data_IF_868815156596
#
_entry.id   IF_868815156596
#
_cell.length_a   1.000
_cell.length_b   1.000
_cell.length_c   1.000
_cell.angle_alpha   90.00
_cell.angle_beta   90.00
_cell.angle_gamma   90.00
#
_symmetry.space_group_name_H-M   'P 1'
#
loop_
_entity.id
_entity.type
_entity.pdbx_description
1 polymer ?
#
# COMPACT_ATOMS: atom_id res chain seq x y z
N UNK A 1 -39.29 -8.90 -2.35
CA UNK A 1 -39.02 -9.16 -1.73
C UNK A 1 -37.66 -10.17 -2.68
N UNK A 2 -36.55 -9.12 -2.55
CA UNK A 2 -35.06 -9.86 -2.78
C UNK A 2 -34.13 -8.42 -2.75
N UNK A 3 -33.83 -7.12 -2.49
CA UNK A 3 -33.35 -6.21 -1.75
C UNK A 3 -32.54 -6.40 -0.83
N UNK A 4 -33.10 -7.12 0.37
CA UNK A 4 -32.39 -7.97 1.42
C UNK A 4 -31.41 -8.52 1.65
N UNK A 5 -31.48 -9.78 0.42
CA UNK A 5 -30.75 -11.05 0.03
C UNK A 5 -29.89 -10.31 -0.85
N UNK A 6 -29.88 -9.40 -1.62
CA UNK A 6 -28.82 -8.97 -2.33
C UNK A 6 -27.83 -7.92 -1.64
N UNK A 7 -28.02 -7.46 -0.60
CA UNK A 7 -27.78 -6.26 -0.27
C UNK A 7 -26.85 -7.77 1.16
N UNK A 8 -27.14 -8.15 1.72
CA UNK A 8 -26.62 -9.02 2.40
C UNK A 8 -25.88 -10.14 1.58
N UNK A 9 -25.81 -10.39 0.51
CA UNK A 9 -25.12 -10.98 -0.03
C UNK A 9 -23.57 -10.02 -0.77
N UNK A 10 -24.08 -8.69 -1.01
CA UNK A 10 -22.82 -7.84 -1.17
C UNK A 10 -22.15 -7.73 0.29
N UNK A 11 -22.87 -7.44 1.39
CA UNK A 11 -22.16 -7.60 2.53
C UNK A 11 -21.54 -8.80 2.67
N UNK A 12 -22.28 -10.19 2.36
CA UNK A 12 -20.67 -11.20 2.44
C UNK A 12 -19.94 -11.22 1.47
N UNK A 13 -19.90 -10.98 1.01
CA UNK A 13 -18.85 -10.71 -0.56
C UNK A 13 -17.74 -9.56 -0.25
N UNK A 14 -18.08 -8.52 0.09
CA UNK A 14 -16.94 -7.63 1.03
C UNK A 14 -16.30 -8.04 2.28
N UNK A 15 -17.26 -8.96 2.96
CA UNK A 15 -16.17 -9.58 4.17
C UNK A 15 -15.40 -10.41 3.52
N UNK A 16 -15.89 -11.69 2.57
CA UNK A 16 -14.91 -12.44 2.33
C UNK A 16 -14.08 -11.70 1.54
N UNK A 17 -14.09 -11.14 0.89
CA UNK A 17 -13.03 -10.69 -0.28
C UNK A 17 -11.75 -9.65 0.86
N UNK A 18 -12.10 -9.01 2.18
CA UNK A 18 -11.15 -8.59 3.22
C UNK A 18 -10.68 -9.60 3.36
N UNK A 19 -11.08 -11.05 4.14
CA UNK A 19 -10.79 -12.51 4.52
C UNK A 19 -9.11 -12.73 3.20
N UNK A 20 -10.10 -12.92 2.49
CA UNK A 20 -9.15 -13.15 0.99
C UNK A 20 -7.95 -12.69 1.06
N UNK A 21 -8.38 -10.94 0.80
CA UNK A 21 -6.97 -10.21 1.00
C UNK A 21 -5.60 -10.49 2.12
N UNK A 22 -6.35 -10.59 3.37
CA UNK A 22 -5.62 -10.69 4.54
C UNK A 22 -4.44 -12.24 4.32
N UNK A 23 -5.13 -12.91 3.22
CA UNK A 23 -4.72 -13.93 3.61
C UNK A 23 -3.59 -14.15 2.04
N UNK A 24 -4.17 -13.62 0.71
CA UNK A 24 -2.99 -13.04 0.44
C UNK A 24 -2.04 -12.18 0.48
N UNK A 25 -2.33 -10.79 1.28
CA UNK A 25 -1.32 -10.67 1.97
C UNK A 25 -0.23 -11.14 2.80
N UNK A 26 -0.84 -11.93 3.32
CA UNK A 26 0.15 -12.91 4.21
C UNK A 26 1.26 -13.82 3.12
N UNK A 27 0.84 -14.24 2.48
CA UNK A 27 1.64 -15.36 1.91
C UNK A 27 2.18 -14.96 0.20
N UNK A 28 1.39 -13.96 -0.57
CA UNK A 28 2.03 -13.29 -1.66
C UNK A 28 1.97 -12.29 -2.00
N UNK A 29 1.27 -11.26 -1.15
CA UNK A 29 1.73 -9.65 -1.45
C UNK A 29 2.91 -9.48 -0.67
N UNK A 30 2.94 -9.91 0.27
CA UNK A 30 4.08 -9.19 1.20
C UNK A 30 5.58 -9.51 0.78
N UNK A 31 6.19 -10.69 -0.53
CA UNK A 31 7.15 -11.43 -0.95
C UNK A 31 7.31 -9.82 -2.13
N UNK A 32 6.71 -9.26 -2.39
CA UNK A 32 6.49 -9.15 -3.78
C UNK A 32 6.55 -7.47 -3.76
N UNK A 33 7.67 -7.00 -4.40
CA UNK A 33 8.36 -6.04 -4.74
C UNK A 33 8.20 -5.27 -5.78
N UNK A 34 6.34 -4.14 -5.72
CA UNK A 34 6.23 -3.52 -6.58
C UNK A 34 6.19 -2.06 -6.62
N UNK A 35 6.00 -1.22 -7.49
CA UNK A 35 5.75 -0.03 -7.66
C UNK A 35 4.12 0.36 -7.37
N UNK A 36 3.67 1.18 -6.95
CA UNK A 36 2.37 1.33 -6.14
C UNK A 36 1.71 1.97 -7.50
N UNK A 37 1.83 2.60 -8.52
CA UNK A 37 1.40 2.96 -9.63
C UNK A 37 0.93 1.41 -10.68
N UNK A 38 1.86 0.60 -10.52
CA UNK A 38 1.59 -0.48 -11.41
C UNK A 38 0.78 -1.04 -10.98
N UNK A 39 0.45 -1.25 -9.33
CA UNK A 39 -0.84 -1.66 -9.11
C UNK A 39 -2.13 -1.93 -9.25
N UNK A 40 -2.30 -0.10 -9.23
CA UNK A 40 -3.05 1.25 -9.67
C UNK A 40 -3.39 0.76 -11.04
N UNK A 41 -2.54 0.85 -12.08
CA UNK A 41 -2.80 0.32 -13.49
C UNK A 41 -3.51 -0.60 -13.94
N UNK A 42 -3.50 -1.70 -12.54
CA UNK A 42 -3.92 -3.33 -13.12
C UNK A 42 -5.10 -3.30 -12.31
N UNK A 43 -5.47 -2.54 -11.10
CA UNK A 43 -6.62 -2.42 -10.68
C UNK A 43 -8.09 -1.89 -11.64
N UNK A 44 -7.37 -0.77 -11.83
CA UNK A 44 -8.02 -0.08 -13.12
C UNK A 44 -8.48 -0.87 -14.82
N UNK A 45 -7.41 -1.41 -14.96
CA UNK A 45 -7.43 -2.55 -15.80
C UNK A 45 -8.55 -3.94 -15.68
N UNK A 46 -8.49 -3.98 -14.58
CA UNK A 46 -9.18 -5.16 -14.20
C UNK A 46 -10.58 -4.97 -13.77
N UNK A 47 -10.95 -3.66 -14.14
CA UNK A 47 -12.44 -3.01 -13.97
C UNK A 47 -12.75 -2.77 -15.49
N UNK A 48 -12.03 -1.77 -16.01
CA UNK A 48 -12.50 -1.61 -17.76
C UNK A 48 -12.57 -2.66 -18.46
N UNK A 49 -11.27 -3.56 -18.53
CA UNK A 49 -11.45 -4.59 -19.61
C UNK A 49 -12.15 -5.40 -19.86
N UNK A 50 -12.62 -6.03 -18.47
CA UNK A 50 -13.97 -7.31 -18.69
C UNK A 50 -15.27 -6.75 -18.98
N UNK A 51 -15.63 -5.40 -19.03
CA UNK A 51 -16.91 -4.54 -19.42
C UNK A 51 -16.54 -4.39 -21.07
N UNK A 52 -15.54 -3.81 -21.30
CA UNK A 52 -15.68 -4.28 -22.99
C UNK A 52 -15.15 -5.38 -23.47
N UNK A 53 -14.37 -6.31 -23.17
CA UNK A 53 -14.15 -7.77 -23.88
C UNK A 53 -15.06 -8.27 -24.01
N UNK A 54 -15.98 -8.72 -22.63
CA UNK A 54 -16.66 -9.67 -22.24
C UNK A 54 -18.69 -8.96 -22.33
N UNK A 55 -19.19 -8.22 -23.52
CA UNK A 55 -20.27 -8.06 -22.91
C UNK A 55 -21.39 -9.17 -22.51
N UNK A 56 -21.44 -10.27 -23.05
CA UNK A 56 -22.26 -11.70 -22.43
C UNK A 56 -22.15 -11.66 -21.58
N UNK A 57 -21.62 -11.35 -20.60
CA UNK A 57 -21.02 -11.91 -19.21
C UNK A 57 -22.28 -12.28 -17.74
N UNK A 58 -22.15 -13.66 -17.44
CA UNK A 58 -23.54 -13.65 -16.40
C UNK A 58 -23.30 -12.62 -15.53
N UNK A 59 -24.47 -11.88 -15.23
CA UNK A 59 -24.52 -10.84 -14.00
C UNK A 59 -24.28 -10.93 -12.92
N UNK A 60 -24.15 -12.08 -12.44
CA UNK A 60 -23.44 -12.46 -11.54
C UNK A 60 -21.93 -12.60 -11.11
N UNK A 61 -21.51 -12.39 -12.13
CA UNK A 61 -19.79 -12.39 -12.21
C UNK A 61 -19.96 -10.98 -12.46
N UNK A 62 -20.37 -10.35 -12.94
CA UNK A 62 -19.71 -8.77 -13.24
C UNK A 62 -20.55 -8.13 -11.97
N UNK A 63 -21.37 -8.75 -11.50
CA UNK A 63 -21.88 -7.61 -10.66
C UNK A 63 -20.82 -7.82 -8.96
N UNK A 64 -20.67 -9.25 -8.50
CA UNK A 64 -19.29 -9.63 -7.64
C UNK A 64 -18.50 -10.11 -7.72
N UNK A 65 -17.66 -10.88 -8.83
CA UNK A 65 -16.61 -11.09 -9.56
C UNK A 65 -15.51 -10.03 -9.50
N UNK A 66 -15.93 -9.74 -10.25
CA UNK A 66 -15.28 -8.57 -11.07
C UNK A 66 -14.68 -7.19 -9.93
N UNK A 67 -16.14 -6.76 -9.36
CA UNK A 67 -16.08 -5.88 -8.21
C UNK A 67 -15.16 -6.28 -7.09
N UNK A 68 -15.25 -7.46 -6.66
CA UNK A 68 -14.51 -7.88 -5.56
C UNK A 68 -12.66 -8.24 -5.93
N UNK A 69 -12.55 -8.56 -7.11
CA UNK A 69 -11.11 -8.18 -7.53
C UNK A 69 -10.55 -7.25 -7.79
N UNK A 70 -11.64 -5.88 -8.30
CA UNK A 70 -10.75 -4.83 -7.75
C UNK A 70 -11.01 -4.24 -6.41
N UNK A 71 -11.78 -4.58 -5.74
CA UNK A 71 -11.23 -4.34 -4.01
C UNK A 71 -10.13 -5.07 -3.51
N UNK A 72 -9.76 -6.42 -4.02
CA UNK A 72 -8.77 -6.67 -3.14
C UNK A 72 -7.04 -5.90 -4.00
N UNK A 73 -7.16 -5.64 -5.51
CA UNK A 73 -6.10 -4.79 -6.11
C UNK A 73 -6.34 -3.70 -5.32
N UNK A 74 -7.14 -3.19 -4.89
CA UNK A 74 -6.99 -1.45 -4.55
C UNK A 74 -6.69 -1.48 -2.99
N UNK A 75 -7.18 -2.33 -2.10
CA UNK A 75 -6.96 -2.79 -0.81
C UNK A 75 -5.09 -2.52 -0.86
N UNK A 76 -4.74 -3.81 -2.00
CA UNK A 76 -3.24 -3.65 -2.05
C UNK A 76 -2.37 -2.34 -2.27
N UNK A 77 -3.05 -1.87 -3.00
CA UNK A 77 -3.01 -0.54 -3.87
C UNK A 77 -2.65 0.65 -2.62
N UNK A 78 -3.69 0.43 -1.55
CA UNK A 78 -3.59 1.43 -0.16
C UNK A 78 -2.89 0.77 0.42
N UNK A 79 -2.42 -0.37 0.54
CA UNK A 79 -1.56 -1.03 1.83
C UNK A 79 0.00 -0.67 1.09
N UNK A 80 0.46 -0.29 -0.11
CA UNK A 80 1.35 0.00 -1.13
C UNK A 80 1.61 1.31 -0.43
N UNK A 81 0.62 2.35 -0.67
CA UNK A 81 0.44 3.64 -0.43
C UNK A 81 0.69 3.81 0.73
N UNK A 82 0.83 3.08 2.03
CA UNK A 82 0.98 3.27 3.63
C UNK A 82 -0.28 3.94 4.08
N UNK A 83 -1.47 3.92 3.36
CA UNK A 83 -3.05 4.20 4.21
C UNK A 83 -2.93 3.36 5.68
N UNK A 84 -2.85 2.35 4.88
CA UNK A 84 -3.29 1.02 5.98
C UNK A 84 -2.12 1.05 7.10
N UNK A 85 -1.00 1.28 7.10
CA UNK A 85 0.04 1.41 8.02
C UNK A 85 0.96 1.73 8.72
N UNK A 86 -0.66 3.02 8.85
CA UNK A 86 -0.70 4.20 10.34
C UNK A 86 -1.13 3.45 11.59
N UNK A 87 -1.86 2.47 11.69
CA UNK A 87 -2.63 2.33 12.96
C UNK A 87 -1.34 1.35 13.87
N UNK A 88 -0.80 0.27 13.50
CA UNK A 88 -0.02 -0.37 14.65
C UNK A 88 0.85 -0.97 13.50
N UNK A 89 2.48 -0.68 13.33
CA UNK A 89 3.41 -1.74 12.69
C UNK A 89 4.73 -1.28 13.15
N UNK A 90 5.07 -2.10 14.02
CA UNK A 90 5.68 -2.42 14.35
C UNK A 90 7.20 -2.18 13.48
N UNK A 91 8.29 -1.02 13.69
CA UNK A 91 9.35 -1.05 12.79
C UNK A 91 9.90 -2.35 12.28
N UNK A 92 9.10 -2.83 11.12
CA UNK A 92 9.66 -4.10 10.75
C UNK A 92 10.56 -2.94 9.10
N UNK A 93 11.94 -3.02 9.46
CA UNK A 93 12.88 -1.98 8.56
C UNK A 93 13.13 -2.01 7.19
N UNK A 94 11.89 -2.33 6.45
CA UNK A 94 12.18 -2.10 4.60
C UNK A 94 11.25 -1.18 4.05
N UNK A 95 10.19 -0.27 5.18
CA UNK A 95 9.58 0.44 4.17
C UNK A 95 9.90 2.15 4.59
N UNK A 96 11.52 2.28 4.25
CA UNK A 96 11.57 3.57 4.18
C UNK A 96 12.09 4.19 2.99
N UNK A 97 11.59 4.34 1.66
CA UNK A 97 11.41 5.05 0.92
C UNK A 97 11.10 6.32 0.76
N UNK A 98 10.71 6.99 1.74
CA UNK A 98 9.99 8.17 1.67
C UNK A 98 10.51 9.08 2.83
N UNK A 99 10.49 8.42 4.43
CA UNK A 99 11.13 9.26 5.34
C UNK A 99 12.54 9.96 5.14
N UNK A 100 12.80 10.86 4.36
CA UNK A 100 14.10 11.54 4.91
C UNK A 100 13.50 11.89 6.44
N UNK A 101 14.40 11.37 7.24
CA UNK A 101 14.18 11.54 8.55
C UNK A 101 15.00 12.54 8.43
N UNK A 102 14.72 14.44 8.57
CA UNK A 102 15.45 15.52 8.75
C UNK A 102 16.65 14.96 10.12
N UNK A 103 17.60 14.95 9.04
CA UNK A 103 18.39 14.82 10.30
C UNK A 103 19.13 15.71 10.97
N UNK A 104 18.18 17.00 11.17
CA UNK A 104 17.64 17.93 12.35
C UNK A 104 18.14 17.36 13.42
N UNK A 105 17.49 16.42 13.76
CA UNK A 105 18.03 15.79 15.36
C UNK A 105 18.94 14.61 15.12
N UNK A 106 19.61 14.31 13.72
CA UNK A 106 20.91 13.53 14.31
C UNK A 106 22.30 15.13 13.78
N UNK A 107 22.25 15.70 14.02
CA UNK A 107 23.59 17.14 14.56
C UNK A 107 23.99 16.86 15.96
N UNK A 108 24.83 15.59 15.85
CA UNK A 108 25.89 15.51 16.96
C UNK A 108 26.32 16.67 17.21
N UNK A 109 25.99 17.47 18.30
CA UNK A 109 26.98 18.61 18.92
C UNK A 109 28.41 18.41 19.02
N UNK A 110 29.15 17.96 18.14
CA UNK A 110 30.88 17.17 18.68
C UNK A 110 31.25 18.92 19.05
N UNK A 111 31.86 18.88 19.66
CA UNK A 111 32.54 20.01 20.34
C UNK A 111 33.90 20.37 20.03
N UNK A 112 33.43 21.73 18.90
CA UNK A 112 34.46 22.31 18.08
C UNK A 112 35.63 22.08 19.09
N UNK A 113 36.72 22.02 17.69
CA UNK A 113 38.26 22.06 18.18
C UNK A 113 38.77 22.71 19.03
N UNK A 114 39.48 22.87 19.52
CA UNK A 114 40.12 23.81 20.59
C UNK A 114 40.90 24.64 19.05
N UNK A 115 41.03 25.99 19.08
CA UNK A 115 41.42 26.73 18.37
C UNK A 115 42.88 26.84 18.17
N UNK A 116 43.57 25.87 17.63
CA UNK A 116 45.16 25.43 17.45
C UNK A 116 45.72 27.25 17.69
N UNK A 117 45.98 27.62 18.30
CA UNK A 117 46.80 28.82 18.48
C UNK A 117 47.90 28.83 17.72
N UNK A 118 48.03 29.26 16.39
CA UNK A 118 49.15 29.39 15.57
C UNK A 118 49.72 30.68 16.30
N UNK A 119 51.21 30.17 16.65
CA UNK A 119 52.19 30.62 17.64
C UNK A 119 53.12 31.54 16.86
N UNK A 120 52.84 32.66 16.38
CA UNK A 120 53.25 33.26 15.08
C UNK A 120 54.62 33.56 15.44
N UNK A 121 55.62 32.69 16.05
CA UNK A 121 56.89 33.08 16.33
C UNK A 121 57.45 33.72 14.53
N UNK A 122 57.25 35.17 14.49
CA UNK A 122 57.92 35.86 13.30
C UNK A 122 59.58 35.95 13.89
N UNK A 123 60.44 35.41 13.07
CA UNK A 123 61.98 35.51 12.76
C UNK A 123 62.53 36.88 12.31
#
# INVERSE_FOLDING_TARGET
>A
MNMFITILSIVAVSLLSLVLYNVLKTYVLYKIKINKWVVLGIAMASFVLPTIMWPNMPKYVANNIIPGIFVILFLWFMDLSGFIKKRSVSKTNYTNTNSKKDKKDDIVMRPKAKPNRVKNNKK
#
